data_IF_066757945254
#
_entry.id   IF_066757945254
#
_cell.length_a   1.000
_cell.length_b   1.000
_cell.length_c   1.000
_cell.angle_alpha   90.00
_cell.angle_beta   90.00
_cell.angle_gamma   90.00
#
_symmetry.space_group_name_H-M   'P 1'
#
loop_
_entity.id
_entity.type
_entity.pdbx_description
1 polymer ?
#
# COMPACT_ATOMS: atom_id res chain seq x y z
N UNK A 1 -20.25 -11.68 42.62
CA UNK A 1 -20.60 -10.98 41.15
C UNK A 1 -20.23 -11.90 40.00
N UNK A 2 -20.82 -12.83 39.08
CA UNK A 2 -20.45 -14.02 38.71
C UNK A 2 -19.85 -14.01 37.63
N UNK A 3 -18.66 -14.79 37.50
CA UNK A 3 -17.65 -14.41 36.61
C UNK A 3 -18.29 -15.71 34.95
N UNK A 4 -18.78 -15.81 35.24
CA UNK A 4 -20.01 -16.28 33.58
C UNK A 4 -20.50 -15.09 32.54
N UNK A 5 -20.70 -14.16 33.80
CA UNK A 5 -21.67 -13.19 33.07
C UNK A 5 -20.48 -12.56 32.58
N UNK A 6 -19.17 -12.19 32.93
CA UNK A 6 -18.04 -11.43 32.43
C UNK A 6 -18.00 -12.61 31.34
N UNK A 7 -17.69 -13.53 31.09
CA UNK A 7 -17.04 -14.45 30.22
C UNK A 7 -18.08 -14.22 28.85
N UNK A 8 -19.09 -14.49 29.21
CA UNK A 8 -20.35 -13.53 28.06
C UNK A 8 -20.70 -12.58 27.37
N UNK A 9 -20.34 -11.58 28.82
CA UNK A 9 -20.07 -10.03 27.69
C UNK A 9 -18.90 -9.80 26.90
N UNK A 10 -17.61 -10.82 27.05
CA UNK A 10 -16.34 -10.53 26.34
C UNK A 10 -16.89 -11.28 24.93
N UNK A 11 -17.56 -12.24 25.12
CA UNK A 11 -17.88 -13.09 23.57
C UNK A 11 -18.98 -12.34 22.77
N UNK A 12 -19.83 -11.41 23.52
CA UNK A 12 -21.06 -10.82 22.67
C UNK A 12 -20.09 -9.06 22.11
N UNK A 13 -19.15 -8.88 22.84
CA UNK A 13 -18.16 -8.21 22.26
C UNK A 13 -17.23 -8.57 21.27
N UNK A 14 -16.90 -9.43 21.22
CA UNK A 14 -15.94 -10.45 19.85
C UNK A 14 -17.54 -10.35 18.79
N UNK A 15 -18.70 -9.99 18.58
CA UNK A 15 -19.61 -9.84 17.73
C UNK A 15 -19.71 -8.71 16.67
N UNK A 16 -18.66 -7.78 17.89
CA UNK A 16 -19.33 -6.15 16.80
C UNK A 16 -17.81 -5.78 16.16
N UNK A 17 -17.17 -7.55 15.85
CA UNK A 17 -16.00 -7.81 14.40
C UNK A 17 -17.17 -8.45 13.55
N UNK A 18 -18.59 -7.95 13.48
CA UNK A 18 -19.72 -8.19 12.19
C UNK A 18 -19.61 -7.11 11.67
N UNK A 19 -18.73 -7.96 9.97
CA UNK A 19 -19.15 -7.24 8.83
C UNK A 19 -18.95 -5.59 8.64
N UNK A 20 -18.16 -4.74 9.43
CA UNK A 20 -18.30 -2.98 8.82
C UNK A 20 -17.87 -3.42 7.20
N UNK A 21 -18.66 -3.08 6.55
CA UNK A 21 -18.17 -2.79 5.02
C UNK A 21 -17.19 -1.39 4.99
N UNK A 22 -16.39 -0.56 5.12
CA UNK A 22 -15.73 0.39 5.03
C UNK A 22 -16.35 1.12 3.47
N UNK A 23 -17.45 1.83 3.40
CA UNK A 23 -17.80 2.68 2.72
C UNK A 23 -16.91 3.25 1.95
N UNK A 24 -15.82 3.75 0.81
CA UNK A 24 -15.35 4.65 0.77
C UNK A 24 -16.30 6.25 0.85
N UNK A 25 -16.35 7.19 1.50
CA UNK A 25 -16.42 8.05 0.90
C UNK A 25 -16.62 8.88 -0.34
N UNK A 26 -17.21 10.23 -0.70
CA UNK A 26 -17.08 10.89 -1.91
C UNK A 26 -15.14 11.46 -1.78
N UNK A 27 -14.60 11.31 -2.88
CA UNK A 27 -13.55 12.13 -2.53
C UNK A 27 -13.40 13.37 -2.46
N UNK A 28 -12.45 13.50 -1.56
CA UNK A 28 -12.51 15.41 -1.46
C UNK A 28 -11.92 16.28 -2.27
N UNK A 29 -11.07 15.46 -3.34
CA UNK A 29 -10.34 16.15 -4.36
C UNK A 29 -10.21 14.80 -5.18
N UNK A 30 -10.49 15.25 -6.88
CA UNK A 30 -10.20 14.23 -8.25
C UNK A 30 -9.40 14.77 -8.53
N UNK A 31 -8.25 13.21 -8.01
CA UNK A 31 -6.99 13.61 -9.43
C UNK A 31 -7.42 13.60 -10.83
N UNK A 32 -7.13 14.14 -11.04
CA UNK A 32 -6.90 14.12 -13.00
C UNK A 32 -5.92 12.79 -13.29
N UNK A 33 -6.62 12.06 -15.01
CA UNK A 33 -5.77 11.08 -15.63
C UNK A 33 -4.03 11.67 -15.30
N UNK A 34 -4.09 12.97 -15.92
CA UNK A 34 -2.89 13.01 -15.90
C UNK A 34 -1.87 12.99 -14.97
N UNK A 35 -2.34 13.67 -13.74
CA UNK A 35 -2.11 13.42 -12.47
C UNK A 35 -1.64 12.01 -12.32
N UNK A 36 -2.30 11.21 -12.53
CA UNK A 36 -2.07 9.82 -12.21
C UNK A 36 -1.29 8.83 -12.76
N UNK A 37 -0.97 9.01 -14.15
CA UNK A 37 0.34 9.12 -15.28
C UNK A 37 1.34 9.78 -14.78
N UNK A 38 1.28 11.24 -14.58
CA UNK A 38 2.70 11.62 -13.82
C UNK A 38 2.77 11.09 -12.58
N UNK A 39 2.29 10.75 -11.58
CA UNK A 39 2.93 10.11 -10.44
C UNK A 39 3.46 8.82 -10.73
N UNK A 40 2.38 7.73 -11.46
CA UNK A 40 3.09 6.52 -12.27
C UNK A 40 4.47 6.60 -12.84
N UNK A 41 4.17 7.52 -13.50
CA UNK A 41 5.48 7.45 -14.16
C UNK A 41 6.67 7.84 -13.63
N UNK A 42 6.98 8.76 -12.44
CA UNK A 42 8.10 9.39 -11.65
C UNK A 42 8.20 8.14 -10.62
N UNK A 43 7.33 7.56 -9.99
CA UNK A 43 7.21 6.48 -9.32
C UNK A 43 8.36 5.46 -9.91
N UNK A 44 7.85 5.06 -10.81
CA UNK A 44 8.32 4.01 -12.04
C UNK A 44 9.74 4.29 -12.59
N UNK A 45 9.94 5.18 -12.85
CA UNK A 45 11.78 5.79 -13.15
C UNK A 45 12.21 6.03 -11.98
N UNK A 46 11.70 6.30 -10.69
CA UNK A 46 12.66 6.27 -9.67
C UNK A 46 13.18 4.84 -9.21
N UNK A 47 12.23 4.29 -9.24
CA UNK A 47 12.40 3.12 -8.52
C UNK A 47 13.55 1.95 -9.32
N UNK A 48 13.22 2.04 -11.28
CA UNK A 48 14.38 1.37 -12.01
C UNK A 48 15.82 2.58 -11.94
N UNK A 49 15.69 3.70 -11.85
CA UNK A 49 16.96 4.46 -12.18
C UNK A 49 18.06 4.13 -12.02
N UNK A 50 18.02 3.23 -10.30
CA UNK A 50 19.26 2.24 -10.25
C UNK A 50 19.78 1.12 -10.52
N UNK A 51 18.77 0.45 -10.43
CA UNK A 51 19.14 -1.05 -11.24
C UNK A 51 19.47 -0.81 -12.80
N UNK A 52 18.68 0.39 -13.66
CA UNK A 52 19.41 0.62 -14.93
C UNK A 52 20.91 1.17 -14.93
N UNK A 53 21.06 1.99 -13.94
CA UNK A 53 22.40 2.63 -14.13
C UNK A 53 23.51 1.45 -13.80
N UNK A 54 22.88 0.54 -12.96
CA UNK A 54 23.94 -0.63 -12.48
C UNK A 54 24.54 -1.71 -13.84
N UNK A 55 22.98 -2.13 -14.73
CA UNK A 55 23.13 -2.62 -15.43
C UNK A 55 23.71 -2.11 -16.79
N UNK A 56 23.90 -0.82 -17.30
CA UNK A 56 24.56 0.00 -18.20
C UNK A 56 26.14 -0.09 -18.02
N UNK A 57 26.08 0.37 -17.03
CA UNK A 57 27.76 0.22 -16.62
C UNK A 57 28.45 -1.24 -16.13
N UNK A 58 27.78 -2.68 -16.15
CA UNK A 58 28.28 -3.98 -16.14
C UNK A 58 29.38 -4.18 -17.02
N UNK A 59 29.39 -3.35 -18.28
CA UNK A 59 30.43 -3.95 -19.27
C UNK A 59 31.94 -3.08 -18.46
N UNK A 60 31.85 -2.04 -17.95
CA UNK A 60 32.60 -1.15 -17.46
C UNK A 60 32.95 -1.87 -16.13
N UNK A 61 32.63 -2.23 -15.42
CA UNK A 61 32.53 -3.47 -13.71
C UNK A 61 33.51 -4.67 -14.25
N UNK A 62 33.15 -5.54 -15.80
CA UNK A 62 34.10 -6.01 -16.28
C UNK A 62 35.30 -6.00 -16.87
N UNK A 63 35.62 -4.63 -17.43
CA UNK A 63 36.71 -4.24 -17.75
C UNK A 63 36.71 -5.08 -19.09
N UNK A 64 35.20 -4.68 -19.61
CA UNK A 64 34.93 -5.09 -21.26
C UNK A 64 34.71 -3.69 -21.41
N UNK A 65 36.12 -3.28 -22.18
CA UNK A 65 35.86 -1.29 -22.87
C UNK A 65 35.47 -1.61 -24.28
#
# INVERSE_FOLDING_TARGET
MNSRVLFQRCLQNQNIIQRRSIIAGYPRTRISLAEKIGHGLVISVGVLFIPSWVLVNLKHYRGEE
#
